data_IF_773824976115
#
_entry.id   IF_773824976115
#
_cell.length_a   1.000
_cell.length_b   1.000
_cell.length_c   1.000
_cell.angle_alpha   90.00
_cell.angle_beta   90.00
_cell.angle_gamma   90.00
#
_symmetry.space_group_name_H-M   'P 1'
#
loop_
_entity.id
_entity.type
_entity.pdbx_description
1 polymer ?
#
# COMPACT_ATOMS: atom_id res chain seq x y z
N UNK A 1 14.04 -60.49 -38.05
CA UNK A 1 14.31 -60.30 -37.08
C UNK A 1 13.33 -58.76 -37.14
N UNK A 2 11.83 -59.00 -36.44
CA UNK A 2 10.87 -58.00 -36.76
C UNK A 2 10.59 -57.25 -35.77
N UNK A 3 11.07 -56.09 -36.49
CA UNK A 3 11.25 -54.85 -35.59
C UNK A 3 10.01 -53.31 -35.53
N UNK A 4 9.20 -53.92 -34.38
CA UNK A 4 7.95 -53.24 -34.16
C UNK A 4 8.18 -51.65 -34.00
N UNK A 5 8.18 -50.32 -34.68
CA UNK A 5 8.58 -48.90 -34.25
C UNK A 5 6.88 -48.32 -33.54
N UNK A 6 7.04 -47.94 -32.39
CA UNK A 6 6.08 -47.64 -31.83
C UNK A 6 5.82 -46.30 -31.55
N UNK A 7 5.15 -45.22 -31.37
CA UNK A 7 5.04 -43.89 -31.09
C UNK A 7 5.04 -43.52 -29.53
N UNK A 8 5.60 -43.16 -28.71
CA UNK A 8 5.53 -42.67 -26.97
C UNK A 8 4.47 -42.18 -26.42
N UNK A 9 4.03 -41.76 -27.51
CA UNK A 9 2.37 -41.06 -27.23
C UNK A 9 1.08 -41.33 -27.36
N UNK A 10 0.38 -41.61 -27.61
CA UNK A 10 -1.17 -41.29 -28.37
C UNK A 10 -1.33 -40.05 -29.34
N UNK A 11 -1.23 -40.01 -30.13
CA UNK A 11 -0.57 -39.13 -31.35
C UNK A 11 -1.88 -39.21 -33.08
N UNK A 12 -2.88 -38.32 -33.60
CA UNK A 12 -3.78 -38.35 -34.33
C UNK A 12 -2.16 -38.84 -35.56
N UNK A 13 -2.20 -39.42 -36.87
CA UNK A 13 -1.53 -39.45 -38.17
C UNK A 13 -1.97 -37.80 -38.61
N UNK A 14 -0.84 -37.12 -38.90
CA UNK A 14 -1.37 -36.43 -40.19
C UNK A 14 -0.68 -37.25 -41.54
N UNK A 15 0.14 -37.26 -41.76
CA UNK A 15 0.63 -38.19 -42.90
C UNK A 15 1.31 -39.20 -42.80
N UNK A 16 1.13 -40.36 -43.91
CA UNK A 16 2.33 -41.46 -43.66
C UNK A 16 3.46 -41.22 -45.21
N UNK A 17 4.73 -41.38 -45.03
CA UNK A 17 5.46 -41.26 -45.85
C UNK A 17 6.06 -42.19 -46.53
N UNK A 18 5.59 -43.16 -46.20
CA UNK A 18 5.92 -44.58 -46.81
C UNK A 18 4.66 -45.57 -47.63
N UNK A 19 4.99 -46.39 -48.47
CA UNK A 19 3.82 -47.51 -48.33
C UNK A 19 4.43 -49.04 -48.13
N UNK A 20 3.63 -49.82 -47.98
CA UNK A 20 3.69 -51.42 -47.85
C UNK A 20 4.41 -51.90 -48.60
N UNK A 21 5.79 -52.55 -48.19
CA UNK A 21 6.82 -52.93 -49.04
C UNK A 21 7.95 -52.31 -49.31
N UNK A 22 7.73 -50.83 -48.89
CA UNK A 22 8.84 -49.73 -49.70
C UNK A 22 10.06 -50.21 -48.49
N UNK A 23 11.29 -50.03 -48.97
CA UNK A 23 12.69 -49.95 -48.38
C UNK A 23 12.78 -48.96 -47.74
N UNK A 24 13.22 -48.60 -46.55
CA UNK A 24 13.14 -47.36 -46.00
C UNK A 24 14.79 -47.25 -44.96
N UNK A 25 15.75 -46.31 -45.26
CA UNK A 25 16.57 -45.98 -44.60
C UNK A 25 16.83 -45.88 -43.33
N UNK A 26 17.95 -45.98 -42.71
CA UNK A 26 17.73 -45.54 -41.02
C UNK A 26 17.75 -44.43 -40.81
N UNK A 27 16.66 -43.89 -39.62
CA UNK A 27 16.18 -42.18 -39.60
C UNK A 27 15.39 -41.42 -40.68
N UNK A 28 14.90 -43.00 -41.65
CA UNK A 28 13.92 -41.99 -42.21
C UNK A 28 12.67 -41.75 -41.82
N UNK A 29 11.60 -40.72 -41.76
CA UNK A 29 10.59 -40.32 -41.13
C UNK A 29 9.63 -41.27 -41.89
N UNK A 30 9.10 -41.91 -41.27
CA UNK A 30 7.98 -43.17 -41.98
C UNK A 30 6.38 -42.41 -41.60
N UNK A 31 6.34 -42.05 -40.36
CA UNK A 31 4.85 -41.15 -39.88
C UNK A 31 4.92 -39.80 -39.82
N UNK A 32 4.06 -38.94 -39.83
CA UNK A 32 4.06 -37.43 -39.10
C UNK A 32 2.74 -37.54 -38.70
N UNK A 33 3.03 -37.36 -37.10
CA UNK A 33 1.87 -37.49 -36.04
C UNK A 33 1.07 -35.75 -36.39
N UNK A 34 0.38 -35.31 -35.91
CA UNK A 34 -0.36 -34.14 -35.65
C UNK A 34 0.07 -33.48 -34.01
N UNK A 35 1.08 -32.42 -34.37
CA UNK A 35 1.14 -31.44 -33.29
C UNK A 35 0.63 -30.29 -33.40
N UNK A 36 -0.88 -30.17 -33.55
CA UNK A 36 -1.51 -29.31 -33.43
C UNK A 36 -1.75 -29.11 -31.65
N UNK A 37 -1.84 -29.84 -31.29
CA UNK A 37 -2.61 -30.24 -29.60
C UNK A 37 -1.35 -29.74 -28.77
N UNK A 38 0.04 -30.33 -29.31
CA UNK A 38 1.27 -29.81 -28.59
C UNK A 38 2.07 -28.62 -28.69
N UNK A 39 1.87 -28.03 -29.90
CA UNK A 39 2.11 -26.24 -29.81
C UNK A 39 1.17 -25.87 -29.02
N UNK A 40 -0.08 -25.93 -29.46
CA UNK A 40 -0.94 -25.28 -28.66
C UNK A 40 -0.91 -25.04 -27.08
N UNK A 41 -0.37 -26.25 -26.64
CA UNK A 41 -0.62 -26.10 -25.07
C UNK A 41 1.28 -25.63 -24.99
N UNK A 42 1.83 -25.65 -25.59
CA UNK A 42 3.09 -24.94 -25.50
C UNK A 42 3.01 -23.34 -25.54
N UNK A 43 2.48 -23.12 -26.67
CA UNK A 43 2.15 -21.79 -26.52
C UNK A 43 1.24 -21.35 -25.34
N UNK A 44 0.11 -22.28 -25.06
CA UNK A 44 -0.39 -21.46 -23.86
C UNK A 44 0.65 -21.49 -22.27
N UNK A 45 1.36 -22.43 -22.14
CA UNK A 45 1.87 -22.32 -21.04
C UNK A 45 3.82 -21.55 -21.16
N UNK A 46 3.69 -20.93 -22.58
CA UNK A 46 4.64 -19.98 -22.79
C UNK A 46 4.24 -18.71 -22.18
N UNK A 47 3.00 -18.34 -22.99
CA UNK A 47 1.97 -17.32 -22.62
C UNK A 47 1.76 -17.19 -20.99
N UNK A 48 1.38 -17.78 -20.47
CA UNK A 48 1.47 -18.39 -19.06
C UNK A 48 2.53 -17.66 -17.82
N UNK A 49 3.43 -18.05 -18.50
CA UNK A 49 4.79 -18.31 -18.15
C UNK A 49 5.40 -16.82 -18.42
N UNK A 50 5.79 -15.90 -19.43
CA UNK A 50 5.83 -14.78 -19.23
C UNK A 50 4.57 -13.89 -19.14
N UNK A 51 3.87 -13.98 -18.52
CA UNK A 51 2.82 -13.57 -17.82
C UNK A 51 2.96 -13.19 -16.33
N UNK A 52 3.70 -13.97 -16.12
CA UNK A 52 4.20 -14.53 -14.15
C UNK A 52 5.35 -13.88 -14.37
N UNK A 53 6.22 -13.91 -15.13
CA UNK A 53 7.47 -13.47 -15.08
C UNK A 53 7.32 -11.83 -15.39
N UNK A 54 6.83 -11.30 -15.88
CA UNK A 54 6.44 -10.13 -16.41
C UNK A 54 5.57 -9.27 -14.89
N UNK A 55 4.62 -10.08 -14.40
CA UNK A 55 4.15 -9.99 -12.75
C UNK A 55 5.11 -9.78 -11.83
N UNK A 56 6.13 -11.01 -11.49
CA UNK A 56 7.50 -10.85 -10.95
C UNK A 56 8.19 -9.22 -10.89
N UNK A 57 8.42 -9.26 -11.90
CA UNK A 57 9.36 -8.17 -12.46
C UNK A 57 8.84 -7.03 -11.93
N UNK A 58 7.45 -6.44 -11.64
CA UNK A 58 6.60 -5.84 -11.04
C UNK A 58 6.95 -5.50 -9.63
N UNK A 59 6.28 -6.72 -9.06
CA UNK A 59 6.22 -6.56 -7.58
C UNK A 59 7.82 -6.77 -7.54
N UNK A 60 8.86 -7.21 -7.76
CA UNK A 60 10.23 -7.24 -7.39
C UNK A 60 10.70 -5.71 -7.12
N UNK A 61 10.64 -4.96 -8.46
CA UNK A 61 10.39 -3.31 -8.64
C UNK A 61 9.84 -2.92 -7.45
N UNK A 62 8.82 -2.78 -7.08
CA UNK A 62 7.70 -2.48 -6.31
C UNK A 62 8.16 -2.42 -4.96
N UNK A 63 8.69 -3.98 -4.08
CA UNK A 63 9.19 -4.08 -2.74
C UNK A 63 10.96 -3.42 -2.93
N UNK A 64 11.39 -3.34 -3.76
CA UNK A 64 12.94 -2.45 -3.75
C UNK A 64 12.67 -0.83 -3.61
N UNK A 65 11.32 -0.41 -4.05
CA UNK A 65 11.34 0.75 -4.18
C UNK A 65 12.33 1.39 -5.32
N UNK A 66 12.25 0.80 -6.56
CA UNK A 66 12.88 0.66 -8.12
C UNK A 66 12.20 1.90 -8.55
N UNK A 67 13.08 2.99 -9.26
CA UNK A 67 12.08 4.04 -9.70
C UNK A 67 11.38 3.53 -11.22
N UNK A 68 12.12 2.02 -11.55
CA UNK A 68 11.47 1.54 -13.23
C UNK A 68 11.90 -0.35 -12.97
N UNK A 69 10.79 -0.84 -13.59
CA UNK A 69 11.12 -2.18 -13.65
C UNK A 69 11.97 -2.47 -14.72
N UNK A 70 12.80 -3.67 -13.83
CA UNK A 70 13.86 -4.28 -14.93
C UNK A 70 13.11 -5.50 -15.33
N UNK A 71 12.99 -5.60 -16.84
CA UNK A 71 12.65 -7.24 -17.02
C UNK A 71 13.49 -8.28 -17.53
N UNK A 72 13.45 -8.84 -17.17
CA UNK A 72 14.18 -10.51 -17.72
C UNK A 72 14.57 -10.33 -19.30
N UNK A 73 16.05 -10.70 -19.55
CA UNK A 73 16.48 -11.01 -20.98
C UNK A 73 15.17 -11.41 -21.66
N UNK A 74 15.10 -12.76 -21.33
CA UNK A 74 13.97 -13.90 -21.83
C UNK A 74 12.49 -13.50 -22.31
N UNK A 75 12.05 -12.35 -21.48
CA UNK A 75 10.86 -11.38 -21.73
C UNK A 75 10.84 -9.81 -22.77
N UNK A 76 12.12 -9.41 -22.65
CA UNK A 76 12.26 -8.34 -23.68
C UNK A 76 12.88 -8.96 -25.12
N UNK A 77 13.29 -10.28 -24.97
CA UNK A 77 13.82 -11.28 -26.41
C UNK A 77 12.36 -11.37 -26.63
N UNK A 78 11.36 -11.92 -26.55
CA UNK A 78 10.24 -11.78 -27.34
C UNK A 78 9.01 -10.62 -27.17
N UNK A 79 9.83 -9.14 -26.53
CA UNK A 79 8.80 -8.18 -27.06
C UNK A 79 8.56 -7.82 -28.63
N UNK A 80 9.27 -8.48 -29.73
CA UNK A 80 8.68 -8.58 -30.59
C UNK A 80 7.41 -8.82 -30.98
N UNK A 81 6.65 -9.54 -30.21
CA UNK A 81 5.07 -9.86 -30.21
C UNK A 81 4.49 -9.55 -29.90
N UNK A 82 3.43 -8.49 -30.30
CA UNK A 82 2.52 -7.85 -30.06
C UNK A 82 1.99 -7.79 -28.39
N UNK A 83 1.71 -9.13 -28.54
CA UNK A 83 1.10 -9.60 -26.84
C UNK A 83 1.98 -9.76 -25.80
N UNK A 84 3.53 -9.47 -26.32
CA UNK A 84 4.39 -9.21 -24.93
C UNK A 84 4.72 -8.10 -24.48
N UNK A 85 4.61 -7.29 -26.04
CA UNK A 85 4.88 -5.78 -26.02
C UNK A 85 4.00 -5.06 -24.97
N UNK A 86 2.74 -5.46 -24.95
CA UNK A 86 1.48 -5.11 -24.27
C UNK A 86 1.07 -5.68 -22.72
N UNK A 87 2.41 -6.69 -22.85
CA UNK A 87 1.83 -7.09 -21.27
C UNK A 87 3.13 -6.55 -20.66
N UNK A 88 4.31 -6.15 -21.08
CA UNK A 88 5.30 -5.04 -20.94
C UNK A 88 4.68 -3.87 -20.44
N UNK A 89 4.37 -3.16 -21.89
CA UNK A 89 3.30 -2.08 -21.09
C UNK A 89 2.28 -1.73 -19.80
N UNK A 90 1.59 -2.65 -19.81
CA UNK A 90 0.50 -2.93 -18.82
C UNK A 90 1.16 -3.13 -18.03
N UNK A 91 2.41 -3.89 -17.22
CA UNK A 91 3.25 -3.85 -16.45
C UNK A 91 3.40 -2.51 -15.72
N UNK A 92 3.78 -1.79 -17.01
CA UNK A 92 5.17 -0.27 -16.21
C UNK A 92 3.35 0.18 -16.05
N UNK A 93 2.56 0.83 -16.58
CA UNK A 93 1.84 1.47 -16.46
C UNK A 93 0.85 1.31 -14.70
N UNK A 94 0.83 -0.41 -14.53
CA UNK A 94 0.46 -0.40 -13.21
C UNK A 94 1.12 -0.02 -12.60
N UNK A 95 2.44 -0.49 -12.63
CA UNK A 95 3.55 0.07 -11.63
C UNK A 95 3.83 1.68 -11.51
N UNK A 96 3.29 2.38 -12.58
CA UNK A 96 3.98 3.76 -12.36
C UNK A 96 2.23 4.36 -11.58
N UNK A 97 1.51 4.05 -12.07
CA UNK A 97 0.12 4.25 -11.17
C UNK A 97 0.12 3.94 -9.51
N UNK A 98 0.42 2.66 -9.32
CA UNK A 98 0.78 2.00 -8.19
C UNK A 98 1.36 3.10 -7.20
N UNK A 99 2.51 4.15 -7.44
CA UNK A 99 3.57 3.86 -7.12
C UNK A 99 3.24 5.54 -7.21
N UNK A 100 2.73 6.22 -7.79
CA UNK A 100 1.51 7.37 -7.84
C UNK A 100 0.96 7.61 -6.68
N UNK A 101 -0.01 6.29 -6.55
CA UNK A 101 -1.25 6.57 -5.52
C UNK A 101 -0.46 6.07 -4.36
N UNK A 102 0.59 5.80 -4.41
CA UNK A 102 1.33 5.44 -2.97
C UNK A 102 1.63 7.30 -2.52
N UNK A 103 2.71 7.39 -3.57
CA UNK A 103 2.97 8.67 -3.31
C UNK A 103 2.29 9.89 -2.80
N UNK A 104 0.97 9.85 -3.56
CA UNK A 104 0.28 10.92 -3.31
C UNK A 104 -0.79 10.79 -1.26
N UNK A 105 -0.74 9.49 -1.58
CA UNK A 105 -1.27 8.80 0.34
C UNK A 105 -0.19 9.40 1.03
N UNK A 106 0.93 9.01 0.80
CA UNK A 106 2.09 9.26 1.91
C UNK A 106 1.76 10.79 2.28
N UNK A 107 2.07 11.66 1.04
CA UNK A 107 1.97 13.14 1.14
C UNK A 107 0.60 13.56 1.59
N UNK A 108 -0.34 12.79 1.41
CA UNK A 108 -1.99 13.51 2.10
C UNK A 108 -1.86 12.92 4.07
N UNK A 109 -1.45 12.04 3.73
CA UNK A 109 -0.94 11.69 5.20
C UNK A 109 0.19 12.89 5.77
N UNK A 110 1.00 12.84 5.09
CA UNK A 110 1.91 14.29 5.58
C UNK A 110 2.02 15.17 5.84
N UNK A 111 0.83 15.63 5.19
CA UNK A 111 0.15 17.29 5.41
C UNK A 111 -0.64 16.71 6.35
N UNK A 112 -1.61 16.33 6.46
CA UNK A 112 -2.66 16.08 7.86
C UNK A 112 -1.92 15.88 8.45
N UNK A 113 -0.99 15.19 9.18
CA UNK A 113 -0.39 15.09 10.55
C UNK A 113 0.51 16.69 10.67
N UNK A 114 0.85 17.43 9.68
CA UNK A 114 1.41 18.75 9.87
C UNK A 114 0.49 19.46 10.54
N UNK A 115 -1.07 19.45 10.02
CA UNK A 115 -1.94 19.94 10.75
C UNK A 115 -2.54 19.72 11.88
N UNK A 116 -2.73 18.54 12.09
CA UNK A 116 -2.87 17.89 13.55
C UNK A 116 -1.59 18.60 14.67
N UNK A 117 -0.69 18.78 14.16
CA UNK A 117 1.08 18.89 15.17
C UNK A 117 0.49 20.55 15.23
N UNK A 118 0.10 21.51 14.55
CA UNK A 118 -0.09 22.82 13.96
C UNK A 118 -1.05 22.93 15.27
N UNK A 119 -2.23 22.72 15.03
CA UNK A 119 -3.56 22.21 16.07
C UNK A 119 -3.33 22.18 17.45
N UNK A 120 -2.22 20.96 17.46
CA UNK A 120 -1.87 20.63 18.61
C UNK A 120 -0.89 21.31 19.51
N UNK A 121 -0.33 22.62 18.94
CA UNK A 121 0.89 23.40 19.54
C UNK A 121 -0.15 24.74 19.59
N UNK A 122 -1.19 24.92 18.90
CA UNK A 122 -1.78 26.20 19.35
C UNK A 122 -3.03 25.98 20.39
N UNK A 123 -3.86 24.47 20.41
CA UNK A 123 -4.18 23.78 21.69
C UNK A 123 -3.62 23.90 23.29
N UNK A 124 -2.00 23.40 22.98
CA UNK A 124 -0.88 23.72 23.98
C UNK A 124 -0.99 25.54 24.70
N UNK A 125 -0.59 26.18 23.56
CA UNK A 125 -0.27 27.96 23.96
C UNK A 125 -1.62 28.41 24.75
N UNK A 126 -2.88 27.53 24.40
CA UNK A 126 -3.94 27.99 25.26
C UNK A 126 -4.41 27.52 26.16
N UNK A 127 -4.38 26.23 26.59
CA UNK A 127 -3.90 25.09 27.71
C UNK A 127 -3.17 26.23 28.74
N UNK A 128 -1.81 26.71 28.25
CA UNK A 128 -0.90 27.38 29.66
C UNK A 128 -1.44 28.43 29.69
N UNK A 129 -1.86 29.38 28.77
CA UNK A 129 -2.85 30.51 29.17
C UNK A 129 -3.84 30.84 29.87
N UNK A 130 -4.99 29.43 30.18
CA UNK A 130 -5.63 29.09 31.05
C UNK A 130 -5.25 28.53 32.13
N UNK A 131 -3.76 27.86 32.32
CA UNK A 131 -3.20 27.26 33.46
C UNK A 131 -2.88 28.45 34.25
N UNK A 132 -2.19 29.82 33.36
CA UNK A 132 -1.78 30.93 34.36
C UNK A 132 -2.62 31.55 34.76
N UNK A 133 -3.85 31.67 34.24
CA UNK A 133 -5.21 32.33 34.79
C UNK A 133 -5.64 31.55 36.45
N UNK A 134 -6.17 30.19 35.54
CA UNK A 134 -6.69 29.40 37.08
C UNK A 134 -5.55 29.53 38.32
N UNK A 135 -4.18 29.58 38.05
CA UNK A 135 -3.19 29.35 39.28
C UNK A 135 -3.72 31.34 39.92
N UNK A 136 -3.40 32.41 38.95
CA UNK A 136 -3.86 33.50 39.32
C UNK A 136 -4.81 33.87 40.29
N UNK A 137 -6.01 33.24 39.69
CA UNK A 137 -7.16 32.93 40.25
C UNK A 137 -7.00 31.96 41.96
N UNK A 138 -6.46 30.75 41.81
CA UNK A 138 -6.52 29.86 42.51
C UNK A 138 -5.71 31.32 44.11
N UNK A 139 -4.69 31.79 43.71
CA UNK A 139 -4.07 32.99 44.50
C UNK A 139 -4.90 33.58 45.50
N UNK A 140 -5.38 34.12 44.52
CA UNK A 140 -6.52 35.53 44.40
C UNK A 140 -7.36 34.68 45.59
N UNK A 141 -8.11 33.75 45.26
CA UNK A 141 -8.89 33.10 46.10
C UNK A 141 -8.35 32.62 47.84
N UNK A 142 -6.91 32.12 47.64
CA UNK A 142 -6.46 31.41 48.69
C UNK A 142 -6.09 32.62 49.95
N UNK A 143 -5.98 34.10 49.13
CA UNK A 143 -5.86 35.34 49.90
C UNK A 143 -6.84 35.87 50.32
N UNK A 144 -7.99 35.60 49.99
CA UNK A 144 -9.43 36.31 50.31
C UNK A 144 -9.89 35.61 51.43
N UNK A 145 -10.17 34.57 51.08
CA UNK A 145 -10.31 33.17 51.92
C UNK A 145 -10.68 33.42 53.51
N UNK A 146 -9.49 34.20 54.44
CA UNK A 146 -9.18 34.39 55.96
C UNK A 146 -10.17 35.97 55.75
N UNK A 147 -10.21 36.70 54.99
CA UNK A 147 -11.04 38.22 55.02
C UNK A 147 -12.26 37.69 54.72
N UNK A 148 -12.83 36.68 53.83
CA UNK A 148 -14.40 36.54 54.05
C UNK A 148 -14.79 36.05 54.70
N UNK A 149 -14.23 35.04 55.38
CA UNK A 149 -14.44 34.31 56.68
C UNK A 149 -14.38 35.31 57.88
N UNK A 150 -13.92 36.12 58.05
CA UNK A 150 -14.09 37.54 59.45
C UNK A 150 -14.63 38.51 59.01
N UNK A 151 -15.41 38.31 57.56
CA UNK A 151 -16.68 39.11 57.91
C UNK A 151 -15.83 40.69 56.82
N UNK A 152 -14.50 40.82 56.42
CA UNK A 152 -13.95 41.94 55.77
C UNK A 152 -13.53 41.78 54.66
N UNK A 153 -14.49 40.76 54.00
CA UNK A 153 -14.48 41.14 52.24
C UNK A 153 -15.61 40.16 52.13
N UNK A 154 -16.56 40.83 50.80
CA UNK A 154 -17.91 40.40 51.14
C UNK A 154 -18.11 39.06 50.60
N UNK A 155 -19.06 38.50 51.13
CA UNK A 155 -19.57 36.68 51.00
C UNK A 155 -19.73 36.52 48.81
N UNK A 156 -20.73 37.49 48.88
CA UNK A 156 -20.77 36.98 47.55
C UNK A 156 -19.78 37.24 46.63
N UNK A 157 -18.83 38.43 46.94
CA UNK A 157 -17.96 38.55 45.91
C UNK A 157 -16.61 37.24 45.39
N UNK A 158 -16.41 37.25 47.20
CA UNK A 158 -15.59 35.75 47.21
C UNK A 158 -16.09 34.36 46.55
N UNK A 159 -17.53 34.37 46.25
CA UNK A 159 -18.11 33.01 45.92
C UNK A 159 -18.73 33.14 44.48
N UNK A 160 -18.37 34.28 44.03
CA UNK A 160 -18.41 34.26 42.81
C UNK A 160 -16.89 34.12 41.97
N UNK A 161 -15.57 35.11 42.67
CA UNK A 161 -14.47 34.36 42.50
C UNK A 161 -14.05 32.66 42.46
N UNK A 162 -14.78 32.07 43.29
CA UNK A 162 -14.74 30.51 43.75
C UNK A 162 -15.35 30.00 41.88
N UNK A 163 -16.60 30.53 41.91
CA UNK A 163 -17.26 30.09 40.57
C UNK A 163 -16.45 29.90 39.51
N UNK A 164 -15.72 31.47 39.15
CA UNK A 164 -14.82 32.06 38.11
C UNK A 164 -13.89 30.84 37.96
N UNK A 165 -13.23 30.30 39.57
CA UNK A 165 -12.14 29.64 39.50
C UNK A 165 -12.20 27.98 38.95
N UNK A 166 -13.63 27.85 39.00
CA UNK A 166 -14.28 26.41 38.61
C UNK A 166 -14.82 26.09 36.95
N UNK A 167 -15.07 27.59 36.25
CA UNK A 167 -15.63 27.54 35.08
C UNK A 167 -13.97 27.50 34.63
N UNK A 168 -12.48 28.30 34.56
CA UNK A 168 -11.87 28.35 34.07
C UNK A 168 -10.70 26.73 33.94
N UNK A 169 -10.88 26.44 35.27
CA UNK A 169 -10.45 24.78 36.05
C UNK A 169 -11.24 23.85 34.83
N UNK A 170 -12.74 23.77 34.52
CA UNK A 170 -13.50 22.83 33.42
C UNK A 170 -12.84 23.68 32.38
N UNK A 171 -12.75 24.40 32.10
CA UNK A 171 -12.13 25.00 30.15
C UNK A 171 -11.00 24.25 30.28
N UNK A 172 -9.78 24.65 31.13
CA UNK A 172 -8.43 24.15 30.92
C UNK A 172 -8.70 22.14 31.25
N UNK A 173 -9.44 21.62 31.73
CA UNK A 173 -9.48 20.25 31.52
C UNK A 173 -10.54 19.69 30.99
N UNK A 174 -11.05 20.76 29.97
CA UNK A 174 -11.71 20.12 28.42
C UNK A 174 -10.43 20.64 26.94
N UNK A 175 -9.32 21.33 27.44
CA UNK A 175 -9.01 21.71 26.34
C UNK A 175 -7.42 20.68 26.71
N UNK A 176 -7.36 20.10 27.75
CA UNK A 176 -6.22 18.95 28.31
C UNK A 176 -6.72 17.65 27.08
N UNK A 177 -8.01 17.27 27.22
CA UNK A 177 -9.00 16.71 26.73
C UNK A 177 -8.58 16.73 25.51
N UNK A 178 -8.64 17.71 24.37
CA UNK A 178 -8.15 17.91 23.32
C UNK A 178 -7.21 17.41 23.05
N UNK A 179 -6.44 18.12 23.51
CA UNK A 179 -4.48 17.77 23.31
C UNK A 179 -4.79 16.32 23.51
N UNK A 180 -5.36 15.10 24.16
CA UNK A 180 -5.25 13.94 24.57
C UNK A 180 -5.54 13.29 23.13
N UNK A 181 -6.91 13.66 22.92
CA UNK A 181 -7.28 13.56 21.15
C UNK A 181 -6.43 13.12 19.83
N UNK A 182 -5.94 14.75 20.15
CA UNK A 182 -5.08 14.88 18.57
C UNK A 182 -3.65 14.17 19.00
N UNK A 183 -3.36 13.89 20.38
CA UNK A 183 -1.81 13.37 20.64
C UNK A 183 -2.28 11.66 19.86
N UNK A 184 -3.11 11.29 20.03
CA UNK A 184 -3.64 9.62 19.46
C UNK A 184 -4.07 9.43 18.13
N UNK A 185 -4.01 10.70 17.25
CA UNK A 185 -4.44 10.73 15.60
C UNK A 185 -3.16 11.03 14.96
N UNK A 186 -2.17 11.82 15.87
CA UNK A 186 -0.23 11.54 15.23
C UNK A 186 0.19 10.46 15.37
#
# INVERSE_FOLDING_TARGET
HLNIIQSPQTAKIKSILVKEGEVVKKNQPLIILDDSEAKAAYAKAKSEYLYLLSMESRLQAQLQNSPDITFPKELLENAQEPSVANLIQTQRQLFFSTMQNFQSQKNAILQNTAGLESELYGLKLNADSFKSQVSILAQQISSLKPLAKEGYYPKNQFLDKERQYEELKGNLDNLLGQIGRIKTQI
#
